data_IF_614398513560
#
_entry.id   IF_614398513560
#
_cell.length_a   1.000
_cell.length_b   1.000
_cell.length_c   1.000
_cell.angle_alpha   90.00
_cell.angle_beta   90.00
_cell.angle_gamma   90.00
#
_symmetry.space_group_name_H-M   'P 1'
#
loop_
_entity.id
_entity.type
_entity.pdbx_description
1 polymer ?
#
# COMPACT_ATOMS: atom_id res chain seq x y z
N UNK A 1 5.26 -4.03 42.04
CA UNK A 1 4.20 -3.30 42.06
C UNK A 1 3.27 -4.73 41.52
N UNK A 2 2.36 -5.07 42.24
CA UNK A 2 1.42 -6.01 41.52
C UNK A 2 0.95 -5.65 40.17
N UNK A 3 0.70 -6.62 39.17
CA UNK A 3 0.03 -6.27 37.59
C UNK A 3 -1.07 -6.80 38.11
N UNK A 4 -2.06 -5.83 38.02
CA UNK A 4 -3.25 -5.95 37.90
C UNK A 4 -3.50 -7.00 36.58
N UNK A 5 -4.17 -8.04 36.85
CA UNK A 5 -4.36 -9.01 35.90
C UNK A 5 -5.85 -8.86 35.54
N UNK A 6 -6.24 -7.91 34.23
CA UNK A 6 -7.47 -8.17 34.10
C UNK A 6 -8.26 -9.33 34.00
N UNK A 7 -8.75 -10.32 34.99
CA UNK A 7 -9.79 -11.25 34.80
C UNK A 7 -10.48 -11.45 33.78
N UNK A 8 -10.70 -12.65 32.94
CA UNK A 8 -11.55 -12.70 31.59
C UNK A 8 -13.25 -12.05 32.03
N UNK A 9 -13.54 -12.01 33.64
CA UNK A 9 -14.81 -11.73 33.87
C UNK A 9 -14.81 -9.99 34.51
N UNK A 10 -13.92 -9.24 34.04
CA UNK A 10 -13.55 -7.67 34.46
C UNK A 10 -14.00 -6.50 34.01
N UNK A 11 -14.06 -6.49 32.28
CA UNK A 11 -14.25 -5.55 31.78
C UNK A 11 -16.02 -5.82 31.12
N UNK A 12 -16.57 -5.56 31.79
CA UNK A 12 -18.15 -5.50 31.21
C UNK A 12 -18.57 -4.21 30.57
N UNK A 13 -17.65 -3.56 30.37
CA UNK A 13 -17.63 -1.88 29.95
C UNK A 13 -16.66 -1.96 28.76
N UNK A 14 -16.50 -0.54 27.86
CA UNK A 14 -15.20 -0.20 26.98
C UNK A 14 -14.65 0.13 27.80
N UNK A 15 -13.38 0.27 27.52
CA UNK A 15 -12.18 0.89 28.26
C UNK A 15 -11.85 2.12 27.92
N UNK A 16 -12.62 3.37 28.54
CA UNK A 16 -12.80 4.79 28.24
C UNK A 16 -11.41 5.15 28.68
N UNK A 17 -10.21 5.81 27.79
CA UNK A 17 -9.06 6.62 27.86
C UNK A 17 -9.62 7.90 27.90
N UNK A 18 -8.67 9.18 28.30
CA UNK A 18 -9.23 10.26 28.15
C UNK A 18 -7.75 10.49 27.00
N UNK A 19 -7.80 11.86 26.10
CA UNK A 19 -6.96 12.02 25.66
C UNK A 19 -5.17 12.25 26.31
N UNK A 20 -4.64 11.92 25.41
CA UNK A 20 -3.08 11.34 26.06
C UNK A 20 -2.91 10.28 27.39
N UNK A 21 -3.88 9.52 27.69
CA UNK A 21 -4.20 8.14 28.03
C UNK A 21 -3.44 6.82 26.81
N UNK A 22 -2.71 6.49 27.40
CA UNK A 22 -2.36 5.49 26.25
C UNK A 22 -2.58 3.92 26.92
N UNK A 23 -3.17 3.07 25.74
CA UNK A 23 -2.46 1.58 25.85
C UNK A 23 -1.18 1.51 25.29
N UNK A 24 -0.38 1.06 26.36
CA UNK A 24 1.09 0.40 26.16
C UNK A 24 1.21 -1.00 26.10
N UNK A 25 1.91 -1.67 25.60
CA UNK A 25 2.28 -2.78 25.27
C UNK A 25 4.22 -2.97 25.10
N UNK A 26 4.86 -3.88 25.49
CA UNK A 26 6.01 -4.29 25.59
C UNK A 26 6.71 -3.50 26.93
N UNK A 27 8.22 -4.27 27.55
CA UNK A 27 8.40 -3.53 28.75
C UNK A 27 9.05 -2.35 29.03
N UNK A 28 9.30 -2.01 27.59
CA UNK A 28 9.35 -0.39 27.11
C UNK A 28 8.38 0.57 26.76
N UNK A 29 7.74 0.13 27.05
CA UNK A 29 6.67 0.85 26.20
C UNK A 29 6.29 0.86 24.56
N UNK A 30 7.10 -0.32 24.15
CA UNK A 30 7.32 -0.11 22.83
C UNK A 30 6.31 0.13 21.58
N UNK A 31 4.89 -0.39 21.87
CA UNK A 31 4.05 0.09 21.10
C UNK A 31 2.61 0.77 21.79
N UNK A 32 2.40 2.06 21.16
CA UNK A 32 1.07 3.11 22.08
C UNK A 32 0.49 3.21 21.24
N UNK A 33 -0.93 2.94 21.26
CA UNK A 33 -2.66 3.75 21.04
C UNK A 33 -3.13 4.63 21.50
N UNK A 34 -2.76 5.51 21.38
CA UNK A 34 -3.67 6.47 22.07
C UNK A 34 -4.42 7.63 20.79
N UNK A 35 -4.90 8.67 22.08
CA UNK A 35 -5.51 10.11 21.10
C UNK A 35 -4.86 11.46 21.92
N UNK A 36 -4.14 11.98 21.33
CA UNK A 36 -3.91 13.35 21.93
C UNK A 36 -4.44 15.05 21.88
N UNK A 37 -6.24 14.27 21.86
CA UNK A 37 -7.01 15.51 21.44
C UNK A 37 -7.28 15.80 19.90
N UNK A 38 -6.77 15.52 19.56
CA UNK A 38 -6.35 16.21 17.91
C UNK A 38 -6.80 14.88 16.91
N UNK A 39 -5.57 14.07 17.38
CA UNK A 39 -4.89 12.97 16.39
C UNK A 39 -5.28 11.12 17.15
N UNK A 40 -5.56 10.36 16.58
CA UNK A 40 -5.37 9.13 17.18
C UNK A 40 -4.19 8.30 16.17
N UNK A 41 -3.29 7.64 17.53
CA UNK A 41 -2.27 7.45 16.82
C UNK A 41 -2.06 6.16 17.10
N UNK A 42 -0.96 4.79 16.61
CA UNK A 42 -0.46 3.63 16.52
C UNK A 42 0.74 4.10 16.07
N UNK A 43 2.20 3.68 17.44
CA UNK A 43 3.08 3.64 17.42
C UNK A 43 3.90 3.04 17.56
N UNK A 44 5.14 2.51 17.28
CA UNK A 44 6.13 1.47 17.74
C UNK A 44 7.63 2.21 17.99
N UNK A 45 8.03 2.26 19.24
CA UNK A 45 9.18 2.78 19.66
C UNK A 45 10.65 1.88 19.21
N UNK A 46 9.74 0.78 18.68
CA UNK A 46 11.27 -0.30 18.82
C UNK A 46 10.88 -1.59 17.88
N UNK A 47 11.28 -1.76 16.61
CA UNK A 47 11.47 -3.29 15.78
C UNK A 47 10.06 -2.59 14.98
N UNK A 48 9.17 -3.35 13.71
CA UNK A 48 8.58 -3.06 12.64
C UNK A 48 7.12 -3.04 13.21
N UNK A 49 6.67 -2.56 12.90
CA UNK A 49 4.88 -2.67 13.11
C UNK A 49 4.20 -3.51 11.53
N UNK A 50 3.76 -4.83 12.10
CA UNK A 50 2.99 -5.22 11.68
C UNK A 50 1.41 -5.25 11.77
N UNK A 51 0.67 -5.02 10.64
CA UNK A 51 -0.75 -5.18 10.14
C UNK A 51 -1.06 -6.22 9.28
N UNK A 52 -1.32 -7.17 9.83
CA UNK A 52 -1.53 -8.25 9.00
C UNK A 52 -2.89 -9.33 9.40
N UNK A 53 -3.56 -9.84 7.78
CA UNK A 53 -4.77 -10.76 7.79
C UNK A 53 -4.06 -12.20 8.89
N UNK A 54 -5.07 -13.22 8.66
CA UNK A 54 -4.87 -14.64 8.88
C UNK A 54 -4.05 -14.78 7.74
N UNK A 55 -3.27 -15.91 7.98
CA UNK A 55 -2.23 -16.77 7.56
C UNK A 55 -2.37 -17.71 6.44
N UNK A 56 -3.99 -18.52 7.33
CA UNK A 56 -4.19 -19.21 6.42
C UNK A 56 -5.64 -19.21 5.47
N UNK A 57 -5.72 -17.75 5.21
CA UNK A 57 -6.44 -17.28 4.32
C UNK A 57 -6.52 -16.64 3.20
N UNK A 58 -6.76 -17.01 2.20
CA UNK A 58 -6.24 -16.42 0.54
C UNK A 58 -7.07 -15.46 0.36
N UNK A 59 -8.40 -14.99 0.76
CA UNK A 59 -9.40 -13.85 0.62
C UNK A 59 -9.10 -12.84 1.42
N UNK A 60 -8.10 -12.40 2.48
CA UNK A 60 -8.54 -11.25 3.28
C UNK A 60 -7.57 -10.47 2.37
N UNK A 61 -7.58 -8.99 3.39
CA UNK A 61 -7.35 -7.89 2.57
C UNK A 61 -7.17 -6.86 4.00
N UNK A 62 -6.35 -6.08 3.52
CA UNK A 62 -5.94 -4.86 4.68
C UNK A 62 -6.65 -3.77 3.68
N UNK A 63 -7.42 -3.26 3.85
CA UNK A 63 -8.02 -2.01 3.47
C UNK A 63 -7.86 -0.52 4.26
N UNK A 64 -7.38 0.59 3.82
CA UNK A 64 -7.13 2.20 4.16
C UNK A 64 -8.37 2.53 3.37
N UNK A 65 -9.29 3.27 4.38
CA UNK A 65 -10.23 3.73 4.02
C UNK A 65 -10.62 5.19 4.79
N UNK A 66 -9.93 6.48 4.06
CA UNK A 66 -10.17 7.39 5.38
C UNK A 66 -11.07 8.18 5.44
N UNK A 67 -12.54 7.69 4.76
CA UNK A 67 -13.95 8.29 4.93
C UNK A 67 -14.77 6.75 4.81
N UNK A 68 -15.83 6.52 6.03
CA UNK A 68 -16.54 5.69 5.86
C UNK A 68 -17.41 5.11 4.29
N UNK A 69 -17.54 4.34 4.01
CA UNK A 69 -17.54 3.39 2.39
C UNK A 69 -16.79 4.47 1.09
N UNK A 70 -15.75 4.81 1.56
CA UNK A 70 -14.46 5.38 0.74
C UNK A 70 -13.04 4.56 0.81
N UNK A 71 -12.52 4.09 -0.18
CA UNK A 71 -11.61 3.07 -0.65
C UNK A 71 -10.62 4.30 -1.25
N UNK A 72 -9.10 3.99 -0.41
CA UNK A 72 -8.01 4.67 -1.17
C UNK A 72 -6.99 4.10 -1.09
N UNK A 73 -6.59 2.64 -0.28
CA UNK A 73 -5.93 1.46 -0.85
C UNK A 73 -6.15 -0.08 -0.48
N UNK A 74 -5.79 -0.78 -0.65
CA UNK A 74 -5.99 -2.10 -0.65
C UNK A 74 -5.21 -3.34 -0.93
N UNK A 75 -4.74 -3.97 0.01
CA UNK A 75 -4.01 -4.65 -0.26
C UNK A 75 -4.22 -6.30 -0.04
N UNK A 76 -4.47 -7.33 -1.47
CA UNK A 76 -5.22 -8.61 -1.42
C UNK A 76 -3.98 -9.35 -0.72
N UNK A 77 -4.20 -10.50 -0.35
CA UNK A 77 -3.68 -11.56 -0.37
C UNK A 77 -3.09 -12.62 -1.60
N UNK A 78 -2.27 -12.75 -1.51
CA UNK A 78 -1.55 -13.51 -3.05
C UNK A 78 -1.91 -12.83 -3.90
N UNK A 79 -2.83 -11.37 -4.19
CA UNK A 79 -3.20 -10.52 -4.92
C UNK A 79 -2.50 -9.32 -5.16
N UNK A 80 -3.29 -8.30 -6.06
CA UNK A 80 -2.81 -7.08 -5.95
C UNK A 80 -2.65 -6.33 -4.85
N UNK A 81 -1.77 -5.23 -4.95
CA UNK A 81 -1.70 -3.80 -4.25
C UNK A 81 -2.59 -2.92 -5.31
N UNK A 82 -3.72 -2.07 -4.67
CA UNK A 82 -4.82 -1.36 -5.56
C UNK A 82 -4.40 0.31 -4.98
N UNK A 83 -4.35 0.98 -5.46
CA UNK A 83 -4.97 2.62 -5.39
C UNK A 83 -6.19 2.99 -5.88
N UNK A 84 -6.86 3.89 -5.18
CA UNK A 84 -8.17 4.32 -5.59
C UNK A 84 -8.14 5.94 -5.79
N UNK A 85 -8.99 6.65 -6.48
CA UNK A 85 -9.14 7.78 -6.36
C UNK A 85 -11.01 7.74 -6.38
N UNK A 86 -11.61 8.40 -4.71
CA UNK A 86 -12.98 8.44 -5.24
C UNK A 86 -13.48 7.18 -5.44
N UNK A 87 -13.08 5.92 -4.92
CA UNK A 87 -13.57 4.37 -5.28
C UNK A 87 -13.11 4.16 -6.66
N UNK A 88 -12.76 4.97 -7.65
CA UNK A 88 -12.09 5.01 -8.42
C UNK A 88 -10.86 4.20 -8.59
N UNK A 89 -10.43 2.62 -9.17
CA UNK A 89 -8.89 2.44 -8.83
C UNK A 89 -8.54 3.10 -10.15
N UNK A 90 -7.19 3.49 -9.63
CA UNK A 90 -6.33 4.15 -10.58
C UNK A 90 -4.67 3.46 -11.34
N UNK A 91 -4.28 2.83 -9.87
CA UNK A 91 -3.01 1.81 -10.17
C UNK A 91 -3.44 0.70 -9.57
N UNK A 92 -2.63 -0.27 -10.19
CA UNK A 92 -2.52 -1.78 -9.21
C UNK A 92 -0.90 -2.38 -9.64
N UNK A 93 -0.27 -2.87 -8.81
CA UNK A 93 0.28 -4.17 -8.66
C UNK A 93 -0.07 -5.82 -9.40
N UNK A 94 0.35 -5.97 -10.51
CA UNK A 94 0.14 -7.24 -11.35
C UNK A 94 1.48 -8.13 -11.38
N UNK A 95 1.32 -9.37 -12.01
CA UNK A 95 2.16 -10.65 -12.07
C UNK A 95 3.59 -9.63 -12.89
N UNK A 96 3.45 -8.82 -13.95
CA UNK A 96 4.15 -8.79 -14.65
C UNK A 96 4.73 -6.89 -14.84
N UNK A 97 4.00 -6.62 -13.35
CA UNK A 97 4.31 -4.89 -12.95
C UNK A 97 3.70 -4.14 -12.37
N UNK A 98 3.28 -3.02 -13.25
CA UNK A 98 2.38 -2.32 -13.09
C UNK A 98 1.30 -1.56 -13.69
N UNK A 99 -0.16 -1.08 -13.65
CA UNK A 99 -0.87 -1.30 -14.10
C UNK A 99 -1.18 -0.12 -13.80
N UNK A 100 -2.08 1.07 -14.48
CA UNK A 100 -2.54 2.44 -14.52
C UNK A 100 -4.19 2.07 -14.96
N UNK A 101 -5.26 2.96 -14.87
CA UNK A 101 -6.50 2.94 -15.70
C UNK A 101 -6.55 4.08 -16.85
N UNK A 102 -5.58 4.93 -16.46
CA UNK A 102 -5.53 6.05 -16.97
C UNK A 102 -4.03 6.43 -17.06
N UNK A 103 -4.07 7.93 -17.37
CA UNK A 103 -2.61 8.30 -18.29
C UNK A 103 -1.52 8.69 -16.82
N UNK A 104 -0.71 8.49 -17.03
CA UNK A 104 0.49 8.17 -16.46
C UNK A 104 1.29 9.76 -16.33
N UNK A 105 1.15 10.86 -15.66
CA UNK A 105 2.03 11.86 -15.20
C UNK A 105 3.49 12.24 -15.15
N UNK A 106 4.63 12.03 -16.13
CA UNK A 106 5.83 11.92 -15.33
C UNK A 106 6.72 13.16 -15.79
N UNK A 107 6.85 13.88 -14.36
CA UNK A 107 7.32 15.56 -14.06
C UNK A 107 8.30 14.98 -14.40
N UNK A 108 9.15 14.34 -14.87
CA UNK A 108 11.09 15.11 -14.66
C UNK A 108 11.03 13.78 -16.32
N UNK A 109 11.80 12.85 -15.82
CA UNK A 109 11.80 11.67 -16.72
C UNK A 109 11.58 10.23 -16.59
N UNK A 110 11.34 9.24 -18.14
CA UNK A 110 10.91 8.08 -18.00
C UNK A 110 12.28 7.33 -18.23
N UNK A 111 12.72 6.47 -17.21
CA UNK A 111 14.48 6.45 -17.31
C UNK A 111 13.95 4.59 -17.75
N UNK A 112 14.49 4.31 -18.94
CA UNK A 112 14.67 3.25 -19.48
C UNK A 112 16.64 2.26 -19.36
N UNK A 113 16.52 0.82 -18.81
CA UNK A 113 17.61 0.54 -19.01
C UNK A 113 18.00 0.22 -20.85
N UNK A 114 18.98 -0.19 -20.55
CA UNK A 114 19.91 -0.49 -22.01
C UNK A 114 19.06 -2.05 -22.08
N UNK A 115 18.50 -1.92 -23.18
CA UNK A 115 17.38 -3.32 -23.97
C UNK A 115 15.91 -2.75 -23.60
N UNK A 116 15.88 -1.83 -22.20
CA UNK A 116 14.33 -1.19 -21.79
C UNK A 116 13.69 -0.98 -22.81
N UNK A 117 12.53 -1.18 -23.32
CA UNK A 117 11.88 -0.57 -24.72
C UNK A 117 10.75 0.30 -23.81
N UNK A 118 10.06 1.15 -24.33
CA UNK A 118 9.13 1.64 -24.86
C UNK A 118 8.17 1.31 -26.05
N UNK A 119 6.84 0.34 -25.42
CA UNK A 119 6.24 -0.06 -26.29
C UNK A 119 5.07 0.62 -26.48
N UNK A 120 4.30 0.84 -27.91
CA UNK A 120 3.00 1.28 -28.12
C UNK A 120 2.55 0.10 -29.27
N UNK A 121 0.93 0.55 -29.27
CA UNK A 121 0.42 -0.65 -29.90
C UNK A 121 0.22 -1.84 -29.54
N UNK A 122 -0.99 -2.37 -29.04
CA UNK A 122 -1.32 -3.92 -28.72
C UNK A 122 -0.24 -5.01 -28.79
N UNK A 123 0.51 -4.55 -30.45
CA UNK A 123 1.27 -5.71 -31.27
C UNK A 123 2.50 -5.69 -30.58
N UNK A 124 2.90 -4.40 -29.80
CA UNK A 124 4.29 -3.64 -29.91
C UNK A 124 4.76 -3.65 -31.36
N UNK A 125 3.98 -2.59 -31.61
CA UNK A 125 3.93 -2.05 -33.68
C UNK A 125 4.88 -0.73 -33.54
N UNK A 126 5.50 0.00 -32.37
CA UNK A 126 6.10 1.15 -32.55
C UNK A 126 6.67 0.26 -31.21
N UNK A 127 8.24 0.51 -31.10
CA UNK A 127 9.38 0.45 -29.92
C UNK A 127 10.45 1.07 -30.23
N UNK A 128 11.09 2.31 -28.82
CA UNK A 128 12.01 3.04 -28.61
C UNK A 128 12.55 2.46 -27.65
N UNK A 129 14.24 2.11 -27.51
CA UNK A 129 15.13 2.06 -26.97
C UNK A 129 16.43 1.74 -27.47
N UNK A 130 17.35 1.89 -26.67
CA UNK A 130 18.93 1.91 -26.61
C UNK A 130 19.15 0.36 -26.40
N UNK A 131 19.85 -0.55 -27.57
CA UNK A 131 20.58 -1.62 -26.98
C UNK A 131 21.89 -2.04 -26.77
N UNK A 132 22.57 -0.69 -25.91
CA UNK A 132 24.12 -0.97 -25.47
C UNK A 132 24.73 -0.25 -26.30
N UNK A 133 24.61 -0.41 -27.35
CA UNK A 133 25.43 0.62 -28.59
C UNK A 133 24.57 2.05 -29.69
N UNK A 134 23.21 1.58 -29.56
CA UNK A 134 22.86 2.06 -30.71
C UNK A 134 21.16 2.60 -30.08
N UNK A 135 20.90 3.85 -30.39
CA UNK A 135 19.21 3.74 -30.31
C UNK A 135 18.37 3.85 -31.41
N UNK A 136 17.49 3.19 -31.35
CA UNK A 136 16.77 2.67 -31.94
C UNK A 136 15.15 2.80 -31.58
N UNK A 137 14.36 3.38 -33.12
CA UNK A 137 12.81 3.52 -33.25
C UNK A 137 12.80 2.71 -34.12
N UNK A 138 12.21 1.81 -33.82
CA UNK A 138 10.80 0.32 -34.85
C UNK A 138 9.90 0.24 -34.77
N UNK A 139 9.24 0.35 -36.53
CA UNK A 139 7.93 0.09 -36.51
C UNK A 139 8.16 -0.95 -37.58
N UNK A 140 6.70 -1.78 -36.64
CA UNK A 140 6.59 -3.04 -37.57
C UNK A 140 5.03 -3.22 -38.15
N UNK A 141 4.39 -2.25 -38.20
CA UNK A 141 3.63 -1.88 -38.74
C UNK A 141 2.56 -0.71 -39.10
N UNK A 142 2.08 -0.57 -40.46
CA UNK A 142 1.73 1.00 -40.73
C UNK A 142 3.03 1.70 -41.11
N UNK A 143 2.76 3.36 -40.78
CA UNK A 143 3.33 4.03 -41.54
C UNK A 143 4.25 4.90 -40.15
N UNK A 144 5.18 5.41 -40.43
CA UNK A 144 5.94 5.99 -38.72
C UNK A 144 5.60 7.30 -39.12
#
# INVERSE_FOLDING_TARGET
MTLTQIKPLGLSKPVDLADNEKIRLGTGNDLQIYHDGYNSFLTTDTGNLYIQGDSSSTTEEILIRPKGGEQSARFIANGAVELYWDNAKKFETYQYGIKTTQNIEIGLHAYFADNGEAIFGTGGDLKIYHDGNNSRITNSTGAL
#
